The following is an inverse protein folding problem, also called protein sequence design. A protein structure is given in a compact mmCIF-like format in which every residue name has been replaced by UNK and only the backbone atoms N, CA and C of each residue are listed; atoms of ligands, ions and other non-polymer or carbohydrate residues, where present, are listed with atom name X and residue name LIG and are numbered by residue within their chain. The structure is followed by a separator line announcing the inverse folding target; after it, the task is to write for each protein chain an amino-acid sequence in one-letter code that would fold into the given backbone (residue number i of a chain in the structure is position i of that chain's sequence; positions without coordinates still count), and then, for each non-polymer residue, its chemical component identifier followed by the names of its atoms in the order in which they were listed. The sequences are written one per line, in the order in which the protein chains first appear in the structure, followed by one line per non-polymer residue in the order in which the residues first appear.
data_IF_965644773556
#
_entry.id   IF_965644773556
#
_cell.length_a   1.000
_cell.length_b   1.000
_cell.length_c   1.000
_cell.angle_alpha   90.00
_cell.angle_beta   90.00
_cell.angle_gamma   90.00
#
_symmetry.space_group_name_H-M   'P 1'
#
loop_
_entity.id
_entity.type
_entity.pdbx_description
1 polymer ?
#
# COMPACT_ATOMS: atom_id res chain seq x y z
N UNK A 1 -13.34 -16.36 -47.66
CA UNK A 1 -12.21 -15.81 -46.73
C UNK A 1 -12.82 -15.37 -45.71
N UNK A 2 -12.97 -16.52 -44.61
CA UNK A 2 -13.34 -15.90 -43.59
C UNK A 2 -12.81 -15.28 -42.72
N UNK A 3 -13.30 -14.02 -42.16
CA UNK A 3 -12.41 -13.34 -41.46
C UNK A 3 -12.57 -13.49 -40.20
N UNK A 4 -10.95 -13.86 -39.33
CA UNK A 4 -11.63 -14.61 -37.74
C UNK A 4 -11.47 -12.61 -36.92
N UNK A 5 -12.51 -13.39 -36.02
CA UNK A 5 -12.81 -12.17 -34.60
C UNK A 5 -11.33 -11.66 -34.35
N UNK A 6 -10.71 -10.52 -33.88
CA UNK A 6 -10.42 -9.90 -33.29
C UNK A 6 -10.37 -9.44 -31.76
N UNK A 7 -9.45 -9.80 -31.23
CA UNK A 7 -9.55 -9.36 -29.77
C UNK A 7 -8.88 -8.43 -29.40
N UNK A 8 -9.68 -7.37 -28.35
CA UNK A 8 -8.87 -6.69 -27.96
C UNK A 8 -9.29 -6.50 -26.42
N UNK A 9 -9.06 -6.24 -25.66
CA UNK A 9 -8.76 -6.07 -24.16
C UNK A 9 -9.35 -4.74 -23.61
N UNK A 10 -10.13 -4.71 -22.99
CA UNK A 10 -10.71 -3.58 -21.99
C UNK A 10 -10.80 -3.74 -20.64
N UNK A 11 -10.60 -2.30 -20.28
CA UNK A 11 -10.83 -2.50 -18.50
C UNK A 11 -11.89 -1.54 -18.26
N UNK A 12 -12.64 -1.87 -17.40
CA UNK A 12 -14.08 -1.20 -16.36
C UNK A 12 -13.67 -1.25 -15.07
N UNK A 13 -14.03 0.32 -14.58
CA UNK A 13 -14.11 0.26 -13.19
C UNK A 13 -15.16 1.35 -12.75
N UNK A 14 -15.75 1.19 -12.07
CA UNK A 14 -16.72 2.01 -11.12
C UNK A 14 -16.91 1.87 -9.74
N UNK A 15 -16.81 3.39 -9.27
CA UNK A 15 -16.41 3.77 -7.58
C UNK A 15 -17.91 3.71 -6.68
N UNK A 16 -18.57 3.12 -7.80
CA UNK A 16 -20.08 3.69 -6.75
C UNK A 16 -21.24 1.94 -7.72
N UNK A 17 -20.40 1.13 -7.79
CA UNK A 17 -20.99 -0.04 -8.54
C UNK A 17 -22.04 -1.20 -7.36
N UNK A 18 -22.31 -0.03 -6.24
CA UNK A 18 -23.85 -0.49 -5.55
C UNK A 18 -24.82 0.04 -5.57
N UNK A 19 -24.72 0.82 -6.30
CA UNK A 19 -25.89 2.07 -6.23
C UNK A 19 -27.15 2.08 -7.48
N UNK A 20 -28.00 2.00 -7.37
CA UNK A 20 -28.75 1.68 -8.38
C UNK A 20 -28.71 2.00 -9.77
N UNK A 21 -28.27 2.97 -10.03
CA UNK A 21 -27.24 3.77 -10.78
C UNK A 21 -25.74 3.65 -11.50
N UNK A 22 -24.72 2.65 -11.73
CA UNK A 22 -23.51 2.52 -11.35
C UNK A 22 -23.43 3.49 -12.63
N UNK A 23 -21.59 4.09 -12.64
CA UNK A 23 -21.52 5.11 -13.36
C UNK A 23 -19.50 4.03 -13.69
N UNK A 24 -19.38 3.67 -15.05
CA UNK A 24 -18.03 2.75 -15.00
C UNK A 24 -17.42 3.68 -15.93
N UNK A 25 -16.10 3.90 -15.88
CA UNK A 25 -14.90 4.64 -16.95
C UNK A 25 -14.54 3.70 -17.79
N UNK A 26 -14.36 3.47 -19.08
CA UNK A 26 -13.58 2.34 -19.75
C UNK A 26 -12.42 2.69 -20.46
N UNK A 27 -11.55 2.17 -20.41
CA UNK A 27 -10.77 1.54 -21.22
C UNK A 27 -10.14 0.51 -22.39
N UNK A 28 -9.35 0.76 -23.16
CA UNK A 28 -8.99 -0.31 -24.08
C UNK A 28 -7.75 -0.75 -23.61
N UNK A 29 -6.92 -1.91 -23.21
CA UNK A 29 -5.47 -1.93 -22.32
C UNK A 29 -4.87 -2.43 -23.26
N UNK A 30 -5.11 -3.04 -24.44
CA UNK A 30 -4.43 -3.98 -25.03
C UNK A 30 -3.86 -3.17 -26.18
N UNK A 31 -2.29 -2.63 -26.62
CA UNK A 31 -1.98 -1.65 -27.46
C UNK A 31 -2.04 -2.60 -28.96
N UNK A 32 -2.67 -3.82 -29.06
CA UNK A 32 -2.78 -4.38 -30.12
C UNK A 32 -3.57 -5.70 -30.31
N UNK A 33 -4.13 -6.09 -31.64
CA UNK A 33 -4.74 -7.28 -31.05
C UNK A 33 -4.11 -8.57 -30.93
N UNK A 34 -4.44 -9.22 -29.36
CA UNK A 34 -3.95 -9.82 -28.96
C UNK A 34 -4.38 -11.31 -29.30
N UNK A 35 -5.30 -11.59 -30.03
CA UNK A 35 -5.46 -13.04 -30.31
C UNK A 35 -6.64 -12.58 -31.63
N UNK A 36 -6.83 -13.56 -32.54
CA UNK A 36 -7.59 -13.51 -33.97
C UNK A 36 -8.13 -14.99 -33.38
N UNK A 37 -9.24 -15.45 -33.56
CA UNK A 37 -10.12 -16.56 -33.82
C UNK A 37 -11.15 -16.19 -33.00
N UNK A 38 -12.26 -17.80 -33.05
CA UNK A 38 -13.73 -17.40 -32.86
C UNK A 38 -13.69 -17.95 -31.02
N UNK A 39 -14.70 -17.52 -30.22
CA UNK A 39 -14.56 -18.30 -28.88
C UNK A 39 -14.84 -20.18 -28.74
N UNK A 40 -14.49 -20.66 -28.09
CA UNK A 40 -14.75 -21.55 -27.42
C UNK A 40 -15.78 -21.90 -27.40
N UNK A 41 -16.62 -22.70 -27.94
CA UNK A 41 -18.34 -23.00 -27.11
C UNK A 41 -18.42 -23.86 -26.46
N UNK A 42 -17.58 -24.93 -26.48
CA UNK A 42 -17.71 -25.85 -25.73
C UNK A 42 -17.04 -26.14 -24.36
N UNK A 43 -16.54 -25.02 -24.13
CA UNK A 43 -15.82 -24.61 -22.81
C UNK A 43 -14.99 -25.38 -22.20
N UNK A 44 -14.77 -25.55 -20.68
CA UNK A 44 -13.00 -26.25 -19.89
C UNK A 44 -13.05 -27.73 -19.93
N UNK A 45 -13.68 -28.70 -20.91
CA UNK A 45 -13.95 -29.82 -20.37
C UNK A 45 -14.85 -30.77 -21.68
N UNK A 46 -15.65 -30.39 -22.73
CA UNK A 46 -16.01 -30.24 -23.89
C UNK A 46 -15.32 -30.72 -24.96
N UNK A 47 -15.95 -30.79 -26.42
CA UNK A 47 -15.07 -31.40 -27.48
C UNK A 47 -15.17 -29.77 -27.71
N UNK A 48 -13.48 -29.25 -27.54
CA UNK A 48 -13.45 -28.01 -27.89
C UNK A 48 -12.63 -27.87 -28.78
N UNK A 49 -13.48 -26.74 -29.36
CA UNK A 49 -12.58 -26.28 -30.95
C UNK A 49 -11.49 -25.43 -30.88
N UNK A 50 -11.01 -24.97 -29.85
CA UNK A 50 -9.79 -24.28 -29.80
C UNK A 50 -9.16 -24.10 -28.13
N UNK A 51 -7.67 -24.30 -27.96
CA UNK A 51 -6.97 -24.88 -26.17
C UNK A 51 -6.60 -23.55 -25.86
N UNK A 52 -6.98 -22.52 -26.24
CA UNK A 52 -6.44 -20.66 -25.44
C UNK A 52 -7.71 -20.85 -24.17
N UNK A 53 -6.80 -21.14 -22.93
CA UNK A 53 -7.22 -20.87 -21.74
C UNK A 53 -7.08 -19.54 -21.80
N UNK A 54 -8.40 -18.91 -21.28
CA UNK A 54 -8.03 -17.41 -21.09
C UNK A 54 -7.75 -16.45 -19.49
N UNK A 55 -6.61 -16.41 -19.39
CA UNK A 55 -6.19 -15.83 -18.23
C UNK A 55 -6.12 -14.33 -18.00
N UNK A 56 -6.41 -13.49 -16.96
CA UNK A 56 -6.37 -12.67 -16.34
C UNK A 56 -6.40 -12.75 -15.47
N UNK A 57 -4.99 -11.73 -14.61
CA UNK A 57 -5.29 -10.98 -13.00
C UNK A 57 -5.16 -9.64 -13.25
N UNK A 58 -5.75 -9.18 -12.46
CA UNK A 58 -5.83 -7.44 -12.01
C UNK A 58 -5.46 -7.47 -10.64
N UNK A 59 -4.53 -6.21 -10.47
CA UNK A 59 -4.05 -6.18 -9.46
C UNK A 59 -4.04 -4.09 -9.43
N UNK A 60 -4.34 -3.33 -8.45
CA UNK A 60 -3.79 -2.14 -7.90
C UNK A 60 -2.33 -2.10 -7.13
N UNK A 61 -2.13 -1.38 -8.15
CA UNK A 61 -0.98 -0.47 -6.95
C UNK A 61 -1.16 0.56 -6.13
N UNK A 62 -0.17 1.11 -4.85
CA UNK A 62 -0.21 2.15 -3.88
C UNK A 62 -0.82 2.94 -4.62
N UNK A 63 -0.83 3.54 -5.46
CA UNK A 63 -1.22 5.00 -6.76
C UNK A 63 -2.67 4.78 -7.50
N UNK A 64 -3.29 3.35 -7.07
CA UNK A 64 -4.50 2.60 -7.38
C UNK A 64 -4.68 2.94 -8.85
N UNK A 65 -3.28 2.36 -10.17
CA UNK A 65 -3.21 2.13 -11.29
C UNK A 65 -3.35 0.95 -11.27
N UNK A 66 -4.20 0.51 -12.47
CA UNK A 66 -4.72 -1.22 -12.66
C UNK A 66 -3.44 -1.67 -13.30
N UNK A 67 -2.93 -2.91 -12.84
CA UNK A 67 -1.94 -3.53 -13.36
C UNK A 67 -2.75 -4.95 -13.94
N UNK A 68 -2.74 -5.13 -14.98
CA UNK A 68 -3.48 -6.38 -15.60
C UNK A 68 -2.25 -6.93 -16.51
N UNK A 69 -2.42 -8.47 -16.33
CA UNK A 69 -2.37 -9.69 -16.84
C UNK A 69 -2.95 -9.81 -17.49
N UNK A 70 -2.93 -10.04 -19.05
CA UNK A 70 -3.72 -11.41 -19.99
C UNK A 70 -2.90 -12.37 -20.58
N UNK A 71 -3.82 -12.61 -21.13
CA UNK A 71 -3.13 -13.77 -21.95
C UNK A 71 -3.22 -13.30 -23.69
N UNK A 72 -1.53 -13.48 -24.57
CA UNK A 72 -1.50 -13.32 -25.28
C UNK A 72 -0.80 -14.30 -26.67
N UNK A 73 -1.30 -13.98 -28.17
CA UNK A 73 -0.72 -15.03 -28.95
C UNK A 73 -0.64 -14.43 -30.06
N UNK A 74 -0.26 -12.89 -30.48
CA UNK A 74 -0.68 -12.49 -31.39
C UNK A 74 0.79 -12.79 -32.41
N UNK A 75 1.62 -13.25 -31.67
CA UNK A 75 2.94 -13.76 -32.41
C UNK A 75 2.86 -15.17 -32.56
N UNK A 76 3.60 -15.19 -33.93
CA UNK A 76 3.99 -16.98 -34.50
C UNK A 76 4.57 -17.33 -33.88
N UNK A 77 4.71 -18.86 -33.43
CA UNK A 77 6.13 -19.41 -33.20
C UNK A 77 6.85 -19.39 -34.15
N UNK A 78 8.58 -19.37 -33.63
CA UNK A 78 9.32 -19.65 -34.63
C UNK A 78 9.32 -20.97 -34.97
N UNK A 79 8.72 -22.06 -34.12
CA UNK A 79 8.83 -23.74 -34.19
C UNK A 79 7.92 -23.62 -35.35
N UNK A 80 6.29 -22.88 -35.85
CA UNK A 80 5.92 -23.22 -36.72
C UNK A 80 6.47 -23.88 -37.81
N UNK A 81 5.41 -25.00 -37.84
CA UNK A 81 6.10 -26.27 -39.13
C UNK A 81 4.91 -26.52 -40.55
N UNK A 82 5.30 -26.47 -41.44
CA UNK A 82 4.46 -26.87 -42.64
C UNK A 82 3.52 -25.41 -43.37
N UNK A 83 4.50 -24.41 -43.62
CA UNK A 83 3.60 -23.06 -43.87
C UNK A 83 2.59 -22.27 -43.58
N UNK A 84 2.10 -22.71 -42.66
CA UNK A 84 1.14 -22.31 -41.35
C UNK A 84 1.57 -20.92 -41.33
N UNK A 85 1.95 -20.27 -41.94
CA UNK A 85 2.21 -18.65 -41.34
C UNK A 85 1.09 -17.34 -41.46
N UNK A 86 0.06 -17.63 -41.84
CA UNK A 86 -1.33 -16.96 -41.81
C UNK A 86 -1.49 -16.46 -40.73
N UNK A 87 -2.02 -14.99 -40.75
CA UNK A 87 -2.75 -14.26 -39.41
C UNK A 87 -4.09 -15.06 -38.94
N UNK A 88 -4.58 -15.42 -39.85
CA UNK A 88 -5.97 -16.15 -40.12
C UNK A 88 -5.87 -17.46 -40.22
N UNK A 89 -4.79 -18.19 -40.00
CA UNK A 89 -4.49 -19.72 -39.86
C UNK A 89 -4.59 -20.18 -38.66
N UNK A 90 -5.66 -21.45 -38.28
CA UNK A 90 -5.73 -22.05 -37.16
C UNK A 90 -4.64 -23.54 -37.52
N UNK A 91 -4.10 -23.80 -37.83
CA UNK A 91 -2.76 -24.79 -37.69
C UNK A 91 -1.69 -23.68 -36.65
N UNK A 92 -1.24 -22.48 -37.76
CA UNK A 92 0.12 -21.76 -37.07
C UNK A 92 0.08 -21.84 -35.57
N UNK A 93 1.05 -22.39 -35.41
CA UNK A 93 1.56 -22.49 -34.02
C UNK A 93 1.78 -20.91 -33.63
N UNK A 94 1.68 -20.93 -32.43
CA UNK A 94 1.51 -19.49 -31.65
C UNK A 94 1.80 -19.06 -30.08
N UNK A 95 3.09 -18.11 -29.70
CA UNK A 95 3.84 -18.30 -28.70
C UNK A 95 2.61 -17.24 -27.60
N UNK A 96 2.06 -18.10 -26.45
CA UNK A 96 1.01 -17.51 -25.46
C UNK A 96 2.27 -17.30 -24.38
N UNK A 97 2.02 -15.79 -24.19
CA UNK A 97 2.61 -15.23 -23.06
C UNK A 97 1.55 -14.34 -22.28
N UNK A 98 2.09 -13.77 -21.02
CA UNK A 98 1.31 -13.19 -20.78
C UNK A 98 2.23 -11.51 -21.03
N UNK A 99 0.71 -10.77 -21.12
CA UNK A 99 1.38 -9.37 -21.94
C UNK A 99 0.51 -8.26 -20.31
N UNK A 100 1.39 -7.79 -20.06
CA UNK A 100 1.03 -6.60 -19.20
C UNK A 100 0.98 -5.09 -19.24
N UNK A 101 -0.01 -4.18 -18.90
CA UNK A 101 -0.67 -3.29 -19.31
C UNK A 101 0.06 -2.64 -17.87
N UNK A 102 0.73 -1.30 -17.58
CA UNK A 102 0.88 -0.22 -16.51
C UNK A 102 -0.12 0.85 -17.60
N UNK A 103 -1.46 1.02 -16.38
CA UNK A 103 -1.75 2.41 -16.96
C UNK A 103 -0.92 3.43 -15.58
N UNK A 104 -0.87 4.53 -16.72
CA UNK A 104 0.32 5.34 -16.70
C UNK A 104 -0.08 6.43 -15.37
N UNK A 105 -1.69 6.50 -14.62
CA UNK A 105 -2.40 7.69 -14.22
C UNK A 105 -3.67 6.72 -13.89
N UNK A 106 -4.15 6.62 -12.44
CA UNK A 106 -5.26 6.46 -11.71
C UNK A 106 -6.71 7.15 -12.64
N UNK A 107 -7.88 6.58 -12.86
CA UNK A 107 -9.08 6.93 -13.30
C UNK A 107 -9.54 8.13 -12.37
N UNK A 108 -10.03 9.42 -13.10
CA UNK A 108 -10.46 10.57 -12.55
C UNK A 108 -11.31 10.77 -11.19
N UNK A 109 -11.11 10.84 -10.03
CA UNK A 109 -12.35 11.01 -9.06
C UNK A 109 -12.00 9.76 -7.81
N UNK A 110 -10.75 9.69 -8.34
CA UNK A 110 -10.16 8.23 -7.23
C UNK A 110 -9.15 9.11 -6.01
N UNK A 111 -9.58 8.69 -4.91
CA UNK A 111 -9.02 9.06 -3.44
C UNK A 111 -7.80 8.30 -3.58
N UNK A 112 -6.70 8.39 -4.22
CA UNK A 112 -5.17 8.25 -4.08
C UNK A 112 -4.51 8.63 -3.16
N UNK A 113 -5.06 9.42 -2.03
CA UNK A 113 -4.53 9.60 -0.88
C UNK A 113 -5.45 9.95 0.36
N UNK A 114 -4.99 9.43 1.68
CA UNK A 114 -5.94 9.32 2.42
C UNK A 114 -6.18 7.78 3.33
N UNK A 115 -7.01 7.93 4.54
CA UNK A 115 -7.30 6.63 5.12
C UNK A 115 -7.48 5.69 4.96
N UNK A 116 -8.56 5.91 3.40
CA UNK A 116 -9.46 4.90 2.70
C UNK A 116 -8.59 4.14 1.19
N UNK A 117 -7.40 4.79 1.08
CA UNK A 117 -6.70 4.68 -0.44
C UNK A 117 -5.52 3.54 0.00
N UNK A 118 -5.59 2.44 1.37
CA UNK A 118 -4.28 1.70 1.52
C UNK A 118 -5.22 0.02 0.94
N UNK A 119 -4.53 -0.25 0.41
CA UNK A 119 -4.78 -2.22 0.15
C UNK A 119 -5.22 -2.88 1.04
N UNK A 120 -5.67 -4.19 1.66
CA UNK A 120 -5.43 -5.04 2.67
C UNK A 120 -4.22 -6.00 2.18
N UNK A 121 -2.70 -5.66 2.58
CA UNK A 121 -1.90 -6.10 2.79
C UNK A 121 -0.53 -5.57 2.79
N UNK A 122 -0.65 -4.17 2.79
CA UNK A 122 0.67 -3.96 3.73
C UNK A 122 1.14 -3.24 4.96
N UNK A 123 1.60 -2.87 5.98
CA UNK A 123 1.78 -2.38 6.94
C UNK A 123 1.70 -1.21 6.70
N UNK A 124 0.68 -0.76 7.74
CA UNK A 124 0.59 1.47 7.21
C UNK A 124 2.17 1.50 7.84
N UNK A 125 2.05 2.82 7.36
CA UNK A 125 3.31 3.90 8.03
C UNK A 125 3.83 4.05 9.55
N UNK A 126 5.08 3.72 9.42
CA UNK A 126 5.30 3.31 10.94
C UNK A 126 6.70 4.21 11.02
N UNK A 127 6.62 4.85 12.56
CA UNK A 127 8.25 5.35 12.82
C UNK A 127 8.33 4.92 14.05
N UNK A 128 9.70 3.99 14.24
CA UNK A 128 10.24 3.86 15.29
C UNK A 128 10.93 4.65 15.90
N UNK A 129 11.46 4.66 17.09
CA UNK A 129 12.69 5.40 17.99
C UNK A 129 12.99 5.73 19.25
N UNK A 130 14.49 5.90 18.97
CA UNK A 130 14.97 5.67 21.12
C UNK A 130 15.95 6.37 20.85
N UNK A 131 16.27 7.16 22.10
CA UNK A 131 17.04 8.07 22.43
C UNK A 131 17.05 9.10 23.46
N UNK A 132 17.81 10.06 23.28
CA UNK A 132 17.93 11.09 24.66
C UNK A 132 17.90 12.84 24.20
N UNK A 133 17.08 13.18 25.12
CA UNK A 133 17.14 14.70 25.10
C UNK A 133 18.11 15.14 26.31
N UNK A 134 19.13 15.80 25.95
CA UNK A 134 19.92 16.21 27.08
C UNK A 134 20.78 14.91 27.38
N UNK A 135 20.69 15.06 28.86
CA UNK A 135 21.54 14.24 29.75
C UNK A 135 20.44 13.59 30.95
N UNK A 136 19.28 13.97 30.65
CA UNK A 136 18.40 13.27 31.85
C UNK A 136 17.13 12.73 31.06
N UNK A 137 16.83 12.43 30.31
CA UNK A 137 15.67 11.97 29.22
C UNK A 137 16.37 10.82 28.65
N UNK A 138 15.54 9.47 28.57
CA UNK A 138 15.73 8.52 28.04
C UNK A 138 14.18 8.08 26.91
N UNK A 139 13.80 7.61 26.17
CA UNK A 139 12.75 7.60 25.37
C UNK A 139 12.97 5.95 24.02
N UNK A 140 11.81 5.57 24.12
CA UNK A 140 11.91 4.18 22.53
C UNK A 140 9.96 4.17 22.74
N UNK A 141 9.69 4.17 21.76
CA UNK A 141 8.62 4.18 21.09
C UNK A 141 9.02 3.23 19.75
N UNK A 142 7.51 2.55 19.41
CA UNK A 142 6.96 2.20 17.93
C UNK A 142 5.28 2.96 17.54
N UNK A 143 5.77 3.02 16.59
CA UNK A 143 4.05 3.82 16.21
C UNK A 143 3.56 3.17 14.71
N UNK A 144 2.31 2.43 14.45
CA UNK A 144 2.23 2.04 13.21
C UNK A 144 0.74 2.27 12.84
N UNK A 145 0.61 2.67 12.00
CA UNK A 145 -1.27 3.21 11.52
C UNK A 145 -1.57 2.01 11.24
N UNK A 146 -1.58 0.98 10.77
CA UNK A 146 -1.81 -0.47 10.14
C UNK A 146 -1.32 -1.67 10.06
N UNK A 147 -1.88 -2.50 10.58
CA UNK A 147 -2.81 -2.74 12.02
C UNK A 147 -2.24 -1.67 13.05
N UNK A 148 -3.20 -0.70 13.49
CA UNK A 148 -2.78 0.36 14.54
C UNK A 148 -1.95 -0.37 15.93
N UNK A 149 -0.61 -0.31 16.23
CA UNK A 149 0.17 -0.98 16.87
C UNK A 149 1.55 0.31 17.35
N UNK A 150 1.81 0.19 18.63
CA UNK A 150 2.69 0.57 19.31
C UNK A 150 2.68 0.68 20.67
N UNK A 151 3.97 1.36 20.97
CA UNK A 151 4.74 1.39 22.46
C UNK A 151 4.97 2.50 22.76
N UNK A 152 5.02 3.33 24.13
CA UNK A 152 6.20 4.44 24.61
C UNK A 152 6.39 4.07 26.04
N UNK A 153 8.04 4.48 25.79
CA UNK A 153 8.76 4.16 27.08
C UNK A 153 9.21 5.60 26.93
N UNK A 154 9.23 6.14 28.39
CA UNK A 154 9.46 7.81 28.52
C UNK A 154 9.97 7.93 30.04
N UNK A 155 11.63 8.53 30.50
CA UNK A 155 12.25 8.45 31.44
C UNK A 155 12.60 9.95 31.36
N UNK A 156 12.21 10.48 32.58
CA UNK A 156 12.86 11.93 32.80
C UNK A 156 13.50 11.61 34.34
N UNK A 157 14.94 11.77 34.27
CA UNK A 157 15.16 11.23 35.70
C UNK A 157 15.44 12.60 36.24
N UNK A 158 15.26 14.23 35.80
CA UNK A 158 15.44 15.29 36.56
C UNK A 158 14.24 15.89 37.27
N UNK A 159 13.65 14.88 36.46
CA UNK A 159 11.72 15.19 37.16
C UNK A 159 11.14 13.95 37.87
N UNK A 160 11.98 13.45 37.71
CA UNK A 160 11.20 11.60 38.67
C UNK A 160 10.74 10.71 38.30
N UNK A 161 10.07 11.06 36.88
CA UNK A 161 8.81 10.40 35.91
C UNK A 161 9.49 9.26 34.83
N UNK A 162 8.79 8.60 35.42
CA UNK A 162 8.93 7.17 34.23
C UNK A 162 7.54 6.69 33.95
N UNK A 163 7.90 6.77 32.71
CA UNK A 163 5.89 6.80 31.50
C UNK A 163 5.95 5.54 30.61
N UNK A 164 5.09 4.85 31.06
CA UNK A 164 4.62 4.06 29.97
C UNK A 164 3.43 3.82 29.51
N UNK A 165 3.56 3.37 28.16
CA UNK A 165 2.11 3.44 27.34
C UNK A 165 1.11 2.03 28.16
N UNK A 166 0.41 2.45 28.20
CA UNK A 166 -0.98 1.24 28.81
C UNK A 166 -1.76 1.31 27.98
N UNK A 167 -1.96 -0.11 27.29
CA UNK A 167 -2.68 -0.72 26.47
C UNK A 167 -2.21 -0.33 25.06
N UNK A 168 -0.57 0.17 24.82
CA UNK A 168 -0.57 0.78 23.43
C UNK A 168 -0.68 2.16 23.30
N UNK A 169 -0.66 2.46 21.74
CA UNK A 169 -1.57 3.55 21.20
C UNK A 169 -2.79 3.97 20.83
N UNK A 170 -3.33 4.89 21.20
CA UNK A 170 -4.77 5.10 20.38
C UNK A 170 -5.04 5.75 19.60
N UNK A 171 -4.33 6.62 18.60
CA UNK A 171 -4.16 6.81 17.35
C UNK A 171 -2.76 6.85 17.06
N UNK A 172 -2.41 6.97 15.48
CA UNK A 172 -1.25 7.66 15.09
C UNK A 172 -1.67 8.27 13.76
N UNK A 173 -1.06 9.75 13.68
CA UNK A 173 -1.10 10.31 11.95
C UNK A 173 0.42 10.79 11.73
N UNK A 174 0.72 10.46 10.31
CA UNK A 174 1.83 10.76 9.67
C UNK A 174 1.66 11.73 9.41
N UNK A 175 2.97 12.49 8.51
CA UNK A 175 3.52 13.40 7.77
C UNK A 175 4.21 13.67 7.47
N UNK A 176 5.07 13.38 5.95
CA UNK A 176 6.15 12.91 5.91
C UNK A 176 6.85 12.31 6.71
N UNK A 177 8.07 12.42 6.94
CA UNK A 177 8.47 11.52 8.14
C UNK A 177 8.30 11.79 9.59
N UNK A 178 7.60 12.69 9.98
CA UNK A 178 6.85 12.67 10.98
C UNK A 178 6.02 12.26 11.85
N UNK A 179 5.26 11.67 12.64
CA UNK A 179 4.47 11.13 13.21
C UNK A 179 4.04 12.02 14.39
N UNK A 180 3.01 11.95 14.61
CA UNK A 180 1.86 12.07 15.93
C UNK A 180 1.14 11.25 16.20
N UNK A 181 1.50 10.38 18.37
CA UNK A 181 0.79 9.57 18.52
C UNK A 181 0.34 9.93 19.77
N UNK A 182 -0.76 9.23 20.08
CA UNK A 182 -1.20 9.71 21.66
C UNK A 182 -1.81 7.83 22.30
N UNK A 183 -1.64 7.80 23.86
CA UNK A 183 -2.65 6.89 24.26
C UNK A 183 -2.41 7.31 25.69
N UNK A 184 -3.09 6.38 26.21
CA UNK A 184 -3.19 6.29 27.71
C UNK A 184 -1.83 6.00 28.56
N UNK A 185 -1.31 6.46 29.63
CA UNK A 185 -0.01 5.87 30.35
C UNK A 185 -0.40 5.47 31.71
N UNK A 186 0.60 5.10 32.10
CA UNK A 186 1.30 4.96 33.81
C UNK A 186 2.28 5.80 33.80
N UNK A 187 2.06 6.86 35.08
CA UNK A 187 3.28 7.97 35.06
C UNK A 187 3.67 7.29 37.24
N UNK A 188 4.74 6.85 37.24
CA UNK A 188 5.18 6.20 38.23
C UNK A 188 4.40 4.77 38.49
N UNK A 189 3.77 4.24 37.71
CA UNK A 189 3.65 2.83 37.75
C UNK A 189 1.67 3.36 38.08
N UNK A 190 1.72 4.73 38.02
CA UNK A 190 0.08 5.29 39.02
C UNK A 190 -0.52 5.31 37.30
N UNK A 191 -2.27 4.95 37.39
CA UNK A 191 -3.03 4.94 36.45
C UNK A 191 -3.54 6.68 35.78
N UNK A 192 -4.18 6.27 34.88
CA UNK A 192 -4.74 8.32 34.97
C UNK A 192 -4.17 8.61 33.99
N UNK A 193 -3.31 8.67 33.14
CA UNK A 193 -2.37 9.53 32.38
C UNK A 193 -2.44 9.59 31.24
N UNK A 194 -2.33 10.39 30.52
CA UNK A 194 -2.31 10.34 29.27
C UNK A 194 -0.94 10.95 28.63
N UNK A 195 -0.59 10.66 27.01
CA UNK A 195 0.36 11.30 26.40
C UNK A 195 -0.03 11.29 25.43
N UNK A 196 0.87 12.23 24.75
CA UNK A 196 0.93 12.42 23.08
C UNK A 196 1.95 12.83 22.70
N UNK A 197 3.02 12.13 21.56
CA UNK A 197 4.30 12.32 21.13
C UNK A 197 4.38 13.35 19.69
N UNK A 198 5.22 14.09 19.27
CA UNK A 198 5.56 14.26 18.14
C UNK A 198 7.21 14.29 17.95
N UNK A 199 6.93 12.96 16.71
CA UNK A 199 8.58 12.68 16.65
C UNK A 199 8.82 12.86 14.90
N UNK A 200 9.98 12.82 14.79
CA UNK A 200 10.10 13.29 13.08
C UNK A 200 11.79 12.54 13.24
N UNK A 201 11.82 11.74 11.85
CA UNK A 201 13.04 11.45 11.16
C UNK A 201 13.80 12.30 10.28
N UNK A 202 14.74 12.87 11.02
CA UNK A 202 15.53 14.23 9.94
C UNK A 202 16.70 13.75 9.24
N UNK A 203 17.26 12.86 9.90
CA UNK A 203 18.62 12.25 9.31
C UNK A 203 19.38 10.78 9.70
N UNK A 204 20.30 10.48 9.05
CA UNK A 204 20.68 9.16 9.44
C UNK A 204 22.43 9.46 9.28
N UNK A 205 23.17 9.38 10.47
CA UNK A 205 22.36 9.57 12.16
C UNK A 205 21.77 10.14 12.56
N UNK A 206 20.27 10.55 13.51
CA UNK A 206 19.40 10.73 14.02
C UNK A 206 20.03 11.91 15.24
N UNK A 207 21.07 11.82 15.75
CA UNK A 207 21.98 12.80 16.74
C UNK A 207 21.92 14.15 16.23
N UNK A 208 21.41 15.23 17.11
CA UNK A 208 21.74 16.97 16.16
C UNK A 208 20.80 17.05 15.31
N UNK A 209 19.90 16.01 14.70
CA UNK A 209 18.80 16.17 13.62
C UNK A 209 17.48 16.18 14.04
N UNK A 210 17.59 14.88 14.31
CA UNK A 210 16.05 13.83 14.41
C UNK A 210 15.19 14.83 15.80
N UNK A 211 14.06 15.06 16.12
CA UNK A 211 13.08 15.97 17.11
C UNK A 211 12.30 15.00 18.14
N UNK A 212 12.13 14.89 18.62
CA UNK A 212 10.99 14.20 20.09
C UNK A 212 10.41 15.41 20.53
N UNK A 213 9.19 15.14 21.02
CA UNK A 213 8.34 15.97 21.68
C UNK A 213 7.36 15.23 22.42
N UNK A 214 6.91 15.20 23.87
CA UNK A 214 6.34 14.62 24.27
C UNK A 214 5.28 15.35 25.09
N UNK A 215 4.03 15.56 25.51
CA UNK A 215 2.87 15.79 26.13
C UNK A 215 2.57 15.25 27.23
N UNK A 216 1.99 15.04 28.38
CA UNK A 216 1.69 14.47 29.73
C UNK A 216 0.35 15.30 30.01
N UNK A 217 -0.35 14.19 30.37
CA UNK A 217 -1.85 14.64 31.03
C UNK A 217 -2.27 13.71 32.34
N UNK A 218 -2.61 14.33 33.01
CA UNK A 218 -3.06 13.51 34.12
C UNK A 218 -4.18 13.76 34.96
N UNK A 219 -4.42 13.05 36.34
CA UNK A 219 -5.42 13.52 37.30
C UNK A 219 -5.30 15.31 37.86
N UNK A 220 -6.26 15.79 38.61
CA UNK A 220 -6.07 16.70 39.25
C UNK A 220 -5.18 17.96 38.93
N UNK A 221 -5.24 17.73 37.37
CA UNK A 221 -4.99 18.32 36.24
C UNK A 221 -3.63 19.03 36.06
N UNK A 222 -2.40 17.67 36.08
CA UNK A 222 -1.31 17.55 36.10
C UNK A 222 -0.94 17.51 34.64
N UNK A 223 0.24 18.47 34.35
CA UNK A 223 0.09 18.46 32.97
C UNK A 223 2.06 18.66 32.85
N UNK A 224 2.89 17.56 31.68
CA UNK A 224 4.05 18.16 31.80
C UNK A 224 4.00 18.23 30.24
N UNK A 225 5.31 18.57 29.78
CA UNK A 225 5.67 18.97 28.49
C UNK A 225 7.70 18.56 28.22
N UNK A 226 7.98 17.92 27.57
CA UNK A 226 8.98 17.96 27.11
C UNK A 226 9.74 17.95 25.36
N UNK A 227 10.23 18.91 24.87
CA UNK A 227 10.94 18.46 24.02
C UNK A 227 12.40 18.72 23.55
N UNK A 228 12.73 18.74 22.13
CA UNK A 228 14.50 18.53 21.56
C UNK A 228 14.81 17.71 20.88
N UNK A 229 16.29 18.27 20.19
CA UNK A 229 16.81 17.53 19.17
C UNK A 229 17.34 16.20 20.10
N UNK A 230 17.52 15.11 19.37
CA UNK A 230 18.40 13.99 19.99
C UNK A 230 20.03 14.38 20.19
N UNK A 231 20.00 13.71 21.91
CA UNK A 231 21.23 14.22 22.29
C UNK A 231 22.21 12.63 22.10
N UNK A 232 21.26 11.50 21.50
CA UNK A 232 21.87 10.27 21.68
C UNK A 232 20.72 9.47 20.86
N UNK A 233 21.28 8.11 20.53
CA UNK A 233 20.29 7.02 19.39
C UNK A 233 19.40 7.79 18.14
N UNK A 234 18.57 7.55 17.69
CA UNK A 234 18.04 7.41 16.65
C UNK A 234 16.07 7.47 16.14
N UNK A 235 15.66 8.15 15.64
CA UNK A 235 14.44 7.83 15.24
C UNK A 235 14.19 7.59 13.48
N UNK A 236 13.58 6.09 13.40
CA UNK A 236 13.55 6.02 11.90
C UNK A 236 12.44 6.07 10.90
N UNK A 237 12.05 6.58 10.14
CA UNK A 237 10.46 6.61 9.11
C UNK A 237 10.48 5.38 8.67
N UNK A 238 9.49 4.42 8.45
CA UNK A 238 9.20 3.13 7.21
C UNK A 238 8.02 3.17 6.29
#
# INVERSE_FOLDING_TARGET
MSKWANWNVYYLESVNAHEAAPIFVQGQISDHVIHRGTVSTGGLGGGANRNLGDYFQIAFDPQHRANVAFSDDHKLSPLTINGHTGNDDPDARRLIRANFTHELMAPSGIATTGFCAVGPGEPGPSLTGGGRLGSSVNFGFIARANPLNGALEYQDQAAGYDVHSSNGIASVTFSGTCANFNGNAKLNGATGYTFSVHACDVADPGVGYDKFSIDLSGPSGFTYHKDGTLTGGNIQAH
#
